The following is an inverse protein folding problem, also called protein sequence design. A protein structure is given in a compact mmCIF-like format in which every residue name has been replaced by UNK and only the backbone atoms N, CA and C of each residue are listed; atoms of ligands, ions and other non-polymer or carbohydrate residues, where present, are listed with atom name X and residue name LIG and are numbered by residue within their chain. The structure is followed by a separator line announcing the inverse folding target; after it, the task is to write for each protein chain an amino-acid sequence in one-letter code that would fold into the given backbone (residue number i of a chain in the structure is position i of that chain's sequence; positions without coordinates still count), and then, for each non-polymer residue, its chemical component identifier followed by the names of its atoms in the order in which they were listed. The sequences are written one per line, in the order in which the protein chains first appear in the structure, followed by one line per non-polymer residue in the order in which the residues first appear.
data_IF_874875555972
#
_entry.id   IF_874875555972
#
_cell.length_a   1.000
_cell.length_b   1.000
_cell.length_c   1.000
_cell.angle_alpha   90.00
_cell.angle_beta   90.00
_cell.angle_gamma   90.00
#
_symmetry.space_group_name_H-M   'P 1'
#
loop_
_entity.id
_entity.type
_entity.pdbx_description
1 polymer ?
#
# COMPACT_ATOMS: atom_id res chain seq x y z
N UNK A 1 6.22 24.76 12.75
CA UNK A 1 5.36 23.29 12.14
C UNK A 1 5.29 22.13 13.08
N UNK A 2 3.88 21.53 13.05
CA UNK A 2 3.76 20.36 13.14
C UNK A 2 4.26 19.41 12.66
N UNK A 3 5.03 18.21 12.50
CA UNK A 3 5.21 17.10 11.87
C UNK A 3 4.58 16.31 12.59
N UNK A 4 3.96 14.92 11.88
CA UNK A 4 3.16 14.03 12.44
C UNK A 4 3.71 12.49 11.25
N UNK A 5 4.30 11.56 12.19
CA UNK A 5 4.77 10.20 11.58
C UNK A 5 3.39 8.87 11.54
N UNK A 6 3.55 8.67 10.77
CA UNK A 6 2.73 7.17 9.93
C UNK A 6 3.67 5.85 10.17
N UNK A 7 3.88 4.80 10.79
CA UNK A 7 4.23 3.76 10.80
C UNK A 7 3.05 2.73 10.75
N UNK A 8 3.95 1.13 10.35
CA UNK A 8 3.65 0.14 10.01
C UNK A 8 4.58 -0.50 10.10
N UNK A 9 4.46 -2.10 10.64
CA UNK A 9 5.76 -3.18 10.29
C UNK A 9 6.47 -2.94 8.75
N UNK A 10 7.99 -2.93 8.66
CA UNK A 10 8.14 -3.54 7.99
C UNK A 10 8.21 -5.06 7.59
N UNK A 11 8.06 -5.32 6.09
CA UNK A 11 7.85 -6.72 5.68
C UNK A 11 8.92 -6.94 4.70
N UNK A 12 9.52 -8.12 5.68
CA UNK A 12 10.92 -9.03 5.03
C UNK A 12 10.52 -9.37 3.61
N UNK A 13 10.85 -8.56 2.65
CA UNK A 13 10.56 -9.19 1.19
C UNK A 13 11.64 -8.31 0.53
N UNK A 14 12.23 -9.02 -0.77
CA UNK A 14 13.09 -7.98 -2.00
C UNK A 14 11.92 -7.50 -2.85
N UNK A 15 11.00 -7.91 -2.49
CA UNK A 15 9.53 -7.12 -3.97
C UNK A 15 9.43 -5.76 -3.81
N UNK A 16 10.08 -4.83 -3.83
CA UNK A 16 9.74 -3.60 -4.12
C UNK A 16 9.51 -2.49 -4.68
N UNK A 17 9.21 -3.30 -6.05
CA UNK A 17 8.92 -2.44 -7.15
C UNK A 17 7.53 -1.74 -6.64
N UNK A 18 7.43 -0.76 -7.19
CA UNK A 18 5.94 0.20 -6.93
C UNK A 18 5.58 0.73 -5.96
N UNK A 19 6.44 0.36 -5.20
CA UNK A 19 6.17 0.45 -3.47
C UNK A 19 5.68 2.09 -3.21
N UNK A 20 6.25 2.72 -3.77
CA UNK A 20 6.40 4.69 -3.92
C UNK A 20 4.99 4.92 -4.78
N UNK A 21 4.91 4.65 -5.66
CA UNK A 21 3.69 4.73 -6.99
C UNK A 21 2.41 4.45 -6.11
N UNK A 22 2.17 3.14 -5.94
CA UNK A 22 1.38 2.67 -5.04
C UNK A 22 0.83 3.55 -3.66
N UNK A 23 2.03 3.47 -3.15
CA UNK A 23 1.42 5.03 -1.82
C UNK A 23 0.66 5.61 -2.12
N UNK A 24 0.89 6.57 -3.41
CA UNK A 24 1.04 7.75 -3.80
C UNK A 24 -0.42 7.69 -4.36
N UNK A 25 -0.29 7.02 -5.18
CA UNK A 25 -2.10 6.79 -5.86
C UNK A 25 -2.77 6.01 -4.79
N UNK A 26 -2.84 5.57 -3.70
CA UNK A 26 -3.97 5.03 -2.93
C UNK A 26 -3.93 6.35 -2.10
N UNK A 27 -2.90 7.18 -1.76
CA UNK A 27 -3.34 8.35 -1.12
C UNK A 27 -4.17 9.57 -1.99
N UNK A 28 -4.04 9.51 -3.17
CA UNK A 28 -4.73 10.49 -4.07
C UNK A 28 -6.35 9.82 -3.95
N UNK A 29 -6.41 8.85 -3.93
CA UNK A 29 -7.64 7.73 -4.25
C UNK A 29 -8.72 8.50 -3.40
N UNK A 30 -7.97 7.89 -1.43
CA UNK A 30 -8.39 7.89 -0.70
C UNK A 30 -9.05 9.57 -0.33
N UNK A 31 -8.00 10.82 -0.73
CA UNK A 31 -8.38 12.03 -0.89
C UNK A 31 -9.80 12.10 -1.70
N UNK A 32 -9.74 11.62 -3.17
CA UNK A 32 -10.43 11.98 -4.10
C UNK A 32 -11.87 10.85 -3.70
N UNK A 33 -11.97 10.53 -2.42
CA UNK A 33 -12.94 9.68 -2.13
C UNK A 33 -13.67 10.34 -0.66
N UNK A 34 -13.34 11.50 -0.64
CA UNK A 34 -13.15 12.51 0.79
C UNK A 34 -13.09 12.48 2.03
N UNK A 35 -12.16 11.26 2.11
CA UNK A 35 -11.11 11.14 3.40
C UNK A 35 -10.26 12.81 3.71
N UNK A 36 -9.93 12.67 5.05
CA UNK A 36 -8.94 13.77 5.45
C UNK A 36 -7.75 12.90 4.95
N UNK A 37 -6.87 14.10 4.91
CA UNK A 37 -5.26 13.97 4.88
C UNK A 37 -4.85 13.04 6.01
N UNK A 38 -5.10 12.79 7.18
CA UNK A 38 -4.41 11.48 8.01
C UNK A 38 -5.25 10.77 7.55
N UNK A 39 -6.39 10.20 7.24
CA UNK A 39 -7.22 9.45 7.33
C UNK A 39 -6.80 8.92 5.65
N UNK A 40 -6.50 9.63 4.51
CA UNK A 40 -5.81 8.98 3.95
C UNK A 40 -4.68 8.21 3.53
N UNK A 41 -3.60 8.94 4.69
CA UNK A 41 -1.74 8.56 4.90
C UNK A 41 -2.23 6.90 5.41
N UNK A 42 -2.85 7.03 6.48
CA UNK A 42 -3.15 5.69 7.17
C UNK A 42 -3.75 4.46 6.24
N UNK A 43 -4.88 4.61 5.44
CA UNK A 43 -5.25 3.85 5.02
C UNK A 43 -4.53 3.44 3.88
N UNK A 44 -3.54 4.06 3.30
CA UNK A 44 -2.96 3.85 2.04
C UNK A 44 -1.22 3.03 2.23
N UNK A 45 -1.18 3.57 3.73
CA UNK A 45 -0.13 2.81 4.20
C UNK A 45 -0.65 1.34 4.65
N UNK A 46 -1.60 0.91 5.37
CA UNK A 46 -2.24 -0.27 5.80
C UNK A 46 -2.40 -0.88 4.55
N UNK A 47 -2.88 -0.25 2.93
CA UNK A 47 -3.14 -0.91 1.76
C UNK A 47 -2.05 -1.58 1.12
N UNK A 48 -0.65 -0.71 1.19
CA UNK A 48 0.44 -0.87 0.91
C UNK A 48 1.06 -2.05 1.98
N UNK A 49 1.04 -2.06 2.74
CA UNK A 49 1.91 -3.11 3.66
C UNK A 49 0.63 -4.51 3.34
N UNK A 50 -0.72 -4.79 3.08
CA UNK A 50 -1.00 -5.56 2.61
C UNK A 50 -0.83 -5.88 1.51
N UNK A 51 -0.50 -5.19 0.25
CA UNK A 51 -0.05 -5.23 -1.02
C UNK A 51 1.52 -6.01 -1.15
N UNK A 52 2.34 -5.63 -0.32
CA UNK A 52 3.48 -5.91 0.48
C UNK A 52 3.46 -7.27 0.81
N UNK A 53 2.60 -7.62 1.95
CA UNK A 53 2.43 -9.25 2.13
C UNK A 53 2.26 -10.01 1.48
N UNK A 54 1.34 -9.30 -0.05
CA UNK A 54 1.03 -10.49 -1.02
C UNK A 54 1.76 -10.34 -2.07
N UNK A 55 2.91 -9.46 -1.88
CA UNK A 55 4.03 -9.20 -2.94
C UNK A 55 4.37 -10.86 -3.70
N UNK A 56 4.63 -10.79 -5.17
CA UNK A 56 5.32 -12.14 -5.76
C UNK A 56 6.22 -11.55 -6.41
N UNK A 57 7.26 -12.77 -6.92
CA UNK A 57 7.85 -12.38 -8.06
C UNK A 57 8.38 -13.02 -8.81
N UNK A 58 8.63 -11.82 -9.54
CA UNK A 58 8.66 -12.30 -11.34
C UNK A 58 10.44 -11.75 -11.94
N UNK A 59 10.65 -12.09 -12.66
CA UNK A 59 12.05 -12.09 -13.54
C UNK A 59 12.92 -12.39 -12.80
N UNK A 60 14.24 -11.86 -12.67
CA UNK A 60 15.34 -11.94 -11.98
C UNK A 60 15.50 -10.69 -10.64
N UNK A 61 14.92 -9.86 -11.18
CA UNK A 61 15.05 -8.65 -10.04
C UNK A 61 13.79 -8.60 -8.64
N UNK A 62 14.16 -7.35 -7.87
CA UNK A 62 12.77 -7.01 -6.88
C UNK A 62 11.66 -7.42 -7.62
N UNK A 63 10.88 -7.98 -7.27
CA UNK A 63 9.22 -8.22 -7.57
C UNK A 63 8.19 -6.83 -7.44
N UNK A 64 7.24 -6.58 -8.01
CA UNK A 64 6.26 -5.59 -7.49
C UNK A 64 5.24 -6.10 -6.30
N UNK A 65 4.51 -5.12 -5.33
CA UNK A 65 3.34 -5.37 -4.83
C UNK A 65 2.48 -6.01 -5.33
N UNK A 66 1.52 -6.87 -4.76
CA UNK A 66 0.48 -6.95 -5.29
C UNK A 66 -0.73 -6.04 -4.84
N UNK A 67 -1.30 -5.77 -6.19
CA UNK A 67 -2.14 -4.55 -6.20
C UNK A 67 -3.87 -4.72 -5.69
N UNK A 68 -3.70 -6.32 -6.40
CA UNK A 68 -4.92 -6.67 -6.08
C UNK A 68 -4.95 -8.23 -4.95
N UNK A 69 -4.13 -7.90 -4.14
CA UNK A 69 -4.36 -8.76 -2.68
C UNK A 69 -5.82 -9.21 -2.29
N UNK A 70 -6.60 -8.55 -2.84
CA UNK A 70 -7.99 -8.44 -1.85
C UNK A 70 -9.20 -9.10 -3.34
N UNK A 71 -8.65 -9.45 -4.87
CA UNK A 71 -9.61 -10.15 -5.33
C UNK A 71 -9.74 -11.25 -5.52
N UNK A 72 -10.32 -11.72 -4.79
CA UNK A 72 -10.51 -13.42 -4.42
C UNK A 72 -11.19 -13.70 -3.09
N UNK A 73 -11.51 -12.32 -1.81
CA UNK A 73 -11.49 -12.75 -0.73
C UNK A 73 -13.19 -12.23 -1.02
N UNK A 74 -13.88 -12.97 -1.04
CA UNK A 74 -15.47 -12.85 -1.05
C UNK A 74 -16.64 -12.35 0.44
N UNK A 75 -15.36 -11.25 1.00
CA UNK A 75 -16.11 -11.10 2.12
C UNK A 75 -15.51 -9.81 2.88
N UNK A 76 -15.24 -8.95 1.73
CA UNK A 76 -14.65 -7.87 1.86
C UNK A 76 -15.09 -6.37 0.79
N UNK A 77 -16.54 -5.50 0.68
CA UNK A 77 -17.19 -4.46 0.39
C UNK A 77 -18.31 -3.90 1.47
#
# INVERSE_FOLDING_TARGET
MKVKSFKELRIDTINTHGTGCTLSAAIATFIAKGESIEFAIRKSKDFLTKALKNSYSVGNGPGPVDHFYHFGDSNEF
#
